data_IF_751740097786
#
_entry.id   IF_751740097786
#
_cell.length_a   1.000
_cell.length_b   1.000
_cell.length_c   1.000
_cell.angle_alpha   90.00
_cell.angle_beta   90.00
_cell.angle_gamma   90.00
#
_symmetry.space_group_name_H-M   'P 1'
#
loop_
_entity.id
_entity.type
_entity.pdbx_description
1 polymer ?
#
# COMPACT_ATOMS: atom_id res chain seq x y z
N UNK A 1 -21.91 60.39 4.53
CA UNK A 1 -22.28 59.93 3.07
C UNK A 1 -21.30 61.22 2.68
N UNK A 2 -20.20 60.50 2.49
CA UNK A 2 -18.97 60.39 0.98
C UNK A 2 -18.14 58.72 0.92
N UNK A 3 -18.27 58.14 0.11
CA UNK A 3 -17.58 56.89 -0.01
C UNK A 3 -16.04 57.78 -1.12
N UNK A 4 -14.81 56.88 -0.11
CA UNK A 4 -13.62 56.80 -1.19
C UNK A 4 -12.88 55.68 -1.07
N UNK A 5 -13.44 54.45 -2.17
CA UNK A 5 -12.43 53.55 -2.45
C UNK A 5 -11.26 53.82 -3.05
N UNK A 6 -10.36 53.37 -2.65
CA UNK A 6 -8.74 53.49 -3.38
C UNK A 6 -8.60 52.05 -3.25
N UNK A 7 -8.39 51.63 -4.97
CA UNK A 7 -7.66 50.26 -5.29
C UNK A 7 -6.17 50.00 -5.02
N UNK A 8 -5.93 49.45 -4.31
CA UNK A 8 -4.79 48.94 -4.50
C UNK A 8 -3.96 48.32 -5.51
N UNK A 9 -3.05 49.07 -6.62
CA UNK A 9 -2.33 47.99 -7.31
C UNK A 9 -1.60 47.37 -7.13
N UNK A 10 -1.71 45.82 -7.68
CA UNK A 10 -0.48 45.13 -7.34
C UNK A 10 -0.16 44.50 -9.18
N UNK A 11 0.92 44.94 -9.64
CA UNK A 11 2.27 44.83 -10.29
C UNK A 11 2.35 43.42 -10.56
N UNK A 12 1.97 42.53 -11.56
CA UNK A 12 2.85 41.02 -11.33
C UNK A 12 3.17 41.49 -12.64
N UNK A 13 4.90 41.70 -12.71
CA UNK A 13 5.86 41.62 -13.36
C UNK A 13 6.06 39.86 -14.00
N UNK A 14 5.34 39.97 -15.30
CA UNK A 14 5.66 38.92 -16.25
C UNK A 14 6.90 39.57 -16.97
N UNK A 15 8.02 38.54 -16.49
CA UNK A 15 9.42 38.50 -17.40
C UNK A 15 8.79 37.89 -18.98
N UNK A 16 8.80 37.95 -19.76
CA UNK A 16 8.63 36.99 -21.12
C UNK A 16 10.25 36.90 -21.60
N UNK A 17 10.42 35.63 -21.20
CA UNK A 17 11.95 35.18 -21.77
C UNK A 17 11.57 34.08 -23.12
N UNK A 18 11.75 34.55 -24.42
CA UNK A 18 11.32 34.04 -25.70
C UNK A 18 12.78 32.87 -25.48
N UNK A 19 12.38 31.37 -24.39
CA UNK A 19 13.11 30.29 -25.03
C UNK A 19 11.67 29.28 -25.58
N UNK A 20 12.12 28.69 -26.62
CA UNK A 20 10.99 27.15 -27.26
C UNK A 20 10.98 26.41 -26.36
N UNK A 21 10.22 26.23 -25.43
CA UNK A 21 9.39 25.30 -24.61
C UNK A 21 8.65 24.92 -25.04
N UNK A 22 9.40 23.46 -25.73
CA UNK A 22 7.94 22.43 -26.51
C UNK A 22 6.84 22.68 -25.73
N UNK A 23 5.87 22.92 -25.11
CA UNK A 23 4.83 23.09 -24.71
C UNK A 23 4.47 21.85 -24.62
N UNK A 24 4.83 21.24 -23.78
CA UNK A 24 3.80 19.67 -23.19
C UNK A 24 2.12 20.12 -22.75
N UNK A 25 1.76 19.54 -24.09
CA UNK A 25 0.33 19.87 -23.63
C UNK A 25 -0.07 19.27 -22.40
N UNK A 26 -0.63 19.31 -21.38
CA UNK A 26 -1.20 18.71 -20.81
C UNK A 26 -1.84 17.46 -20.94
N UNK A 27 -1.52 16.05 -21.22
CA UNK A 27 -2.20 15.10 -21.25
C UNK A 27 -4.06 15.40 -20.58
N UNK A 28 -4.44 14.87 -20.89
CA UNK A 28 -5.85 15.07 -20.18
C UNK A 28 -6.27 13.98 -19.50
N UNK A 29 -6.32 15.04 -18.10
CA UNK A 29 -6.38 14.47 -16.50
C UNK A 29 -7.27 13.82 -16.08
N UNK A 30 -8.84 13.42 -16.96
CA UNK A 30 -9.81 13.42 -16.63
C UNK A 30 -10.32 11.82 -16.74
N UNK A 31 -9.66 11.28 -17.30
CA UNK A 31 -10.15 9.76 -17.44
C UNK A 31 -8.87 8.74 -17.00
N UNK A 32 -8.35 9.41 -16.59
CA UNK A 32 -7.01 8.50 -15.93
C UNK A 32 -7.41 8.59 -14.25
N UNK A 33 -7.27 9.18 -13.76
CA UNK A 33 -7.98 9.49 -12.45
C UNK A 33 -9.27 8.80 -11.95
N UNK A 34 -10.27 8.81 -12.83
CA UNK A 34 -11.37 7.66 -12.59
C UNK A 34 -10.85 6.23 -12.68
N UNK A 35 -10.08 6.27 -13.67
CA UNK A 35 -10.02 4.53 -13.69
C UNK A 35 -9.26 4.16 -12.61
N UNK A 36 -8.33 5.03 -12.59
CA UNK A 36 -7.15 4.91 -11.05
C UNK A 36 -8.24 4.67 -9.90
N UNK A 37 -8.97 5.26 -9.51
CA UNK A 37 -9.88 5.23 -8.17
C UNK A 37 -10.58 4.21 -8.27
N UNK A 38 -11.26 3.90 -9.48
CA UNK A 38 -11.77 2.73 -9.60
C UNK A 38 -11.03 1.50 -9.73
N UNK A 39 -9.63 1.23 -9.80
CA UNK A 39 -8.77 0.16 -9.65
C UNK A 39 -8.08 0.44 -8.10
N UNK A 40 -8.55 0.95 -7.12
CA UNK A 40 -8.30 1.62 -6.20
C UNK A 40 -9.16 0.64 -5.05
N UNK A 41 -10.38 0.84 -5.50
CA UNK A 41 -11.27 0.38 -4.42
C UNK A 41 -11.70 -1.34 -4.97
N UNK A 42 -11.34 -1.81 -6.60
CA UNK A 42 -11.31 -2.86 -6.68
C UNK A 42 -10.34 -3.63 -5.57
N UNK A 43 -8.67 -3.10 -5.73
CA UNK A 43 -7.70 -3.99 -5.38
C UNK A 43 -7.98 -3.66 -3.78
N UNK A 44 -8.59 -3.04 -2.83
CA UNK A 44 -9.19 -2.44 -1.49
C UNK A 44 -10.25 -3.68 -1.31
N UNK A 45 -10.95 -3.64 -2.22
CA UNK A 45 -12.17 -4.68 -1.50
C UNK A 45 -11.35 -6.45 -1.64
N UNK A 46 -10.70 -6.37 -2.55
CA UNK A 46 -10.07 -7.92 -2.60
C UNK A 46 -9.12 -7.85 -1.64
N UNK A 47 -8.41 -6.83 -0.79
CA UNK A 47 -7.47 -6.68 0.32
C UNK A 47 -8.18 -7.24 1.49
N UNK A 48 -9.20 -6.56 1.84
CA UNK A 48 -10.54 -6.73 2.60
C UNK A 48 -11.49 -7.64 2.48
N UNK A 49 -11.46 -8.51 1.63
CA UNK A 49 -12.61 -9.99 1.49
C UNK A 49 -12.53 -10.32 2.79
N UNK A 50 -13.55 -10.74 3.75
CA UNK A 50 -14.12 -11.30 4.86
C UNK A 50 -12.74 -10.72 6.00
N UNK A 51 -12.27 -9.07 5.87
CA UNK A 51 -11.65 -8.07 6.56
C UNK A 51 -12.82 -7.35 7.84
N UNK A 52 -12.96 -7.63 8.87
CA UNK A 52 -13.75 -5.99 8.88
C UNK A 52 -12.60 -5.46 10.30
N UNK A 53 -12.21 -6.80 11.01
CA UNK A 53 -10.84 -5.83 11.87
C UNK A 53 -9.71 -6.87 11.77
N UNK A 54 -8.72 -6.53 12.34
CA UNK A 54 -7.08 -6.81 12.31
C UNK A 54 -6.70 -6.63 13.87
N UNK A 55 -5.41 -7.65 14.13
CA UNK A 55 -4.55 -7.15 14.97
C UNK A 55 -3.61 -5.40 14.94
N UNK A 56 -3.88 -4.77 16.05
CA UNK A 56 -3.08 -3.75 16.21
C UNK A 56 -2.02 -3.88 16.85
N UNK A 57 -0.84 -4.54 16.21
CA UNK A 57 0.17 -4.95 16.93
C UNK A 57 0.84 -3.48 17.39
N UNK A 58 0.92 -3.51 18.70
CA UNK A 58 2.09 -2.57 19.26
C UNK A 58 1.55 -1.19 19.25
N UNK A 59 2.62 -0.01 19.12
CA UNK A 59 1.97 1.25 18.42
C UNK A 59 2.28 0.80 16.92
N UNK A 60 1.71 1.24 15.97
CA UNK A 60 1.90 0.45 15.19
C UNK A 60 2.72 1.49 14.18
N UNK A 61 3.35 1.66 13.42
CA UNK A 61 4.11 2.29 12.24
C UNK A 61 3.29 2.96 10.92
N UNK A 62 3.31 4.24 10.90
CA UNK A 62 2.74 4.87 10.42
C UNK A 62 3.19 4.49 8.84
N UNK A 63 2.21 4.25 8.19
CA UNK A 63 2.66 4.41 6.89
C UNK A 63 2.57 5.65 5.84
N UNK A 64 3.64 6.36 5.14
CA UNK A 64 3.09 7.19 4.47
C UNK A 64 2.56 7.03 2.96
N UNK A 65 1.50 6.95 2.68
CA UNK A 65 1.23 6.88 1.28
C UNK A 65 1.26 7.84 0.11
N UNK A 66 2.10 7.40 -0.99
CA UNK A 66 1.77 8.59 -2.08
C UNK A 66 1.67 8.37 -3.60
N UNK A 67 1.40 8.58 -4.49
CA UNK A 67 1.32 8.57 -5.59
C UNK A 67 -0.10 7.99 -6.71
N UNK A 68 -0.44 7.57 -7.58
CA UNK A 68 -1.80 7.70 -8.02
C UNK A 68 -2.42 6.20 -7.99
N UNK A 69 -1.93 5.30 -7.57
CA UNK A 69 -1.98 3.88 -7.54
C UNK A 69 -1.61 3.49 -6.52
N UNK A 70 -1.32 4.57 -5.12
CA UNK A 70 -1.18 3.54 -3.89
C UNK A 70 -2.32 4.23 -2.85
N UNK A 71 -2.88 3.36 -1.61
CA UNK A 71 -3.98 4.12 -1.17
C UNK A 71 -4.00 2.97 -0.06
N UNK A 72 -4.15 3.27 1.50
CA UNK A 72 -4.61 2.90 2.29
C UNK A 72 -5.55 1.92 2.61
N UNK A 73 -4.83 0.33 3.23
CA UNK A 73 -5.88 -0.53 2.77
C UNK A 73 -6.33 -0.59 4.17
N UNK A 74 -6.23 -0.53 5.04
CA UNK A 74 -6.47 -0.34 6.69
C UNK A 74 -5.71 0.81 7.50
N UNK A 75 -6.17 1.68 8.67
CA UNK A 75 -6.05 3.25 8.98
C UNK A 75 -6.43 2.41 11.11
N UNK A 76 -5.53 2.74 11.50
CA UNK A 76 -5.54 2.90 12.47
C UNK A 76 -5.69 4.51 13.36
N UNK A 77 -5.53 3.83 14.90
CA UNK A 77 -5.46 5.58 15.61
C UNK A 77 -3.75 4.83 16.53
N UNK A 78 -2.59 5.03 16.23
CA UNK A 78 -1.57 5.18 16.74
C UNK A 78 -1.62 5.62 18.35
N UNK A 79 -1.66 5.25 19.08
CA UNK A 79 -1.97 5.58 20.51
C UNK A 79 -3.19 6.29 21.25
N UNK A 80 -4.21 5.11 20.58
CA UNK A 80 -5.64 5.59 21.29
C UNK A 80 -6.24 6.52 20.51
N UNK A 81 -7.42 6.66 21.54
CA UNK A 81 -9.11 7.88 20.69
C UNK A 81 -8.50 9.41 20.35
N UNK A 82 -6.98 9.81 21.01
CA UNK A 82 -6.88 10.83 20.87
C UNK A 82 -6.17 10.85 19.53
N UNK A 83 -5.50 9.96 19.23
CA UNK A 83 -4.41 9.73 17.85
C UNK A 83 -4.72 9.90 16.93
N UNK A 84 -3.94 10.77 15.69
CA UNK A 84 -4.38 10.95 14.16
C UNK A 84 -4.51 9.55 13.44
N UNK A 85 -5.78 9.33 12.94
CA UNK A 85 -5.90 8.07 12.33
C UNK A 85 -5.05 8.33 10.74
N UNK A 86 -3.94 7.30 11.13
CA UNK A 86 -2.85 6.26 10.09
C UNK A 86 -2.91 5.41 9.72
N UNK A 87 -2.81 5.55 8.23
CA UNK A 87 -2.60 4.12 7.32
C UNK A 87 -1.64 3.49 8.41
N UNK A 88 -1.99 1.61 8.47
CA UNK A 88 -1.49 0.68 9.28
C UNK A 88 -1.29 -0.26 8.67
N UNK A 89 -1.97 -0.68 7.19
CA UNK A 89 -1.72 -1.27 6.43
C UNK A 89 -2.00 -0.09 4.94
N UNK A 90 -0.98 -0.52 3.78
CA UNK A 90 -0.85 0.25 2.50
C UNK A 90 -1.14 -0.77 1.47
N UNK A 91 -1.22 -0.35 0.81
CA UNK A 91 -0.80 -0.85 -0.75
C UNK A 91 -0.63 -0.41 -1.99
N UNK A 92 0.31 -0.61 -2.66
CA UNK A 92 0.63 -0.08 -4.12
C UNK A 92 0.64 -1.10 -4.98
N UNK A 93 0.45 -0.60 -6.60
CA UNK A 93 0.50 -1.36 -7.82
C UNK A 93 0.66 -0.72 -9.44
N UNK A 94 1.14 -1.17 -9.94
CA UNK A 94 1.39 -1.17 -11.14
C UNK A 94 0.22 -2.60 -12.19
N UNK A 95 0.69 -2.50 -13.81
CA UNK A 95 -0.16 -2.75 -14.38
C UNK A 95 0.60 -4.41 -14.36
N UNK A 96 1.79 -4.72 -13.96
CA UNK A 96 2.09 -5.99 -13.63
C UNK A 96 2.27 -6.77 -12.14
N UNK A 97 2.71 -5.79 -10.98
CA UNK A 97 2.90 -5.83 -9.70
C UNK A 97 1.62 -5.56 -8.82
N UNK A 98 1.74 -5.85 -7.43
CA UNK A 98 1.08 -5.71 -6.41
C UNK A 98 2.34 -5.59 -4.96
N UNK A 99 2.44 -4.50 -4.07
CA UNK A 99 2.75 -4.52 -3.06
C UNK A 99 2.08 -3.87 -1.85
N UNK A 100 1.90 -4.85 -0.68
CA UNK A 100 1.16 -4.70 0.40
C UNK A 100 2.23 -4.35 1.16
N UNK A 101 2.40 -3.25 2.21
CA UNK A 101 3.04 -2.97 3.18
C UNK A 101 2.41 -2.77 4.61
N UNK A 102 2.53 -3.64 5.73
CA UNK A 102 2.23 -3.13 6.93
C UNK A 102 2.88 -2.93 7.92
N UNK A 103 2.49 -2.09 8.54
CA UNK A 103 3.18 -0.84 9.57
C UNK A 103 3.93 -1.29 10.75
N UNK A 104 3.83 -2.70 10.78
CA UNK A 104 4.67 -3.18 11.90
C UNK A 104 4.88 -4.90 11.44
N UNK A 105 5.85 -5.49 11.91
CA UNK A 105 5.65 -7.10 11.82
C UNK A 105 5.43 -7.83 13.04
N UNK A 106 4.52 -7.49 13.74
CA UNK A 106 3.78 -8.46 14.32
C UNK A 106 2.31 -9.08 14.10
N UNK A 107 2.18 -8.24 12.65
CA UNK A 107 1.59 -9.15 12.02
C UNK A 107 1.11 -10.10 11.64
N UNK A 108 2.98 -10.98 11.19
CA UNK A 108 3.54 -12.02 11.01
C UNK A 108 3.94 -12.68 12.07
N UNK A 109 3.28 -12.57 13.55
CA UNK A 109 3.62 -13.32 14.71
C UNK A 109 2.53 -14.72 14.47
N UNK A 110 2.65 -15.51 14.73
CA UNK A 110 1.44 -16.92 14.98
C UNK A 110 0.36 -16.38 15.84
N UNK A 111 0.94 -15.76 16.78
CA UNK A 111 -0.03 -15.11 18.11
C UNK A 111 -1.45 -13.91 17.77
N UNK A 112 -0.72 -12.92 15.94
CA UNK A 112 -1.51 -12.07 15.82
C UNK A 112 -2.49 -12.83 14.87
N UNK A 113 -2.45 -14.13 14.38
CA UNK A 113 -3.09 -14.83 13.53
C UNK A 113 -4.29 -15.14 14.19
N UNK A 114 -4.55 -15.16 15.33
CA UNK A 114 -5.54 -15.55 16.04
C UNK A 114 -6.65 -14.42 16.59
N UNK A 115 -6.37 -13.46 16.15
CA UNK A 115 -7.24 -11.79 16.39
C UNK A 115 -7.50 -11.65 15.34
N UNK A 116 -9.09 -11.29 15.78
CA UNK A 116 -9.65 -10.83 14.39
C UNK A 116 -9.58 -11.57 13.36
N UNK A 117 -9.57 -10.78 11.75
CA UNK A 117 -9.33 -11.55 10.72
C UNK A 117 -7.83 -11.30 10.30
N UNK A 118 -6.77 -11.35 11.21
CA UNK A 118 -5.27 -10.90 10.76
C UNK A 118 -4.72 -12.00 9.84
N UNK A 119 -4.99 -13.17 10.04
CA UNK A 119 -4.80 -14.24 9.07
C UNK A 119 -5.17 -13.81 8.15
N UNK A 120 -6.36 -13.86 7.40
CA UNK A 120 -7.66 -13.41 6.24
C UNK A 120 -6.37 -12.58 5.85
N UNK A 121 -6.41 -11.40 6.43
CA UNK A 121 -5.97 -10.48 5.65
C UNK A 121 -4.41 -10.35 5.39
N UNK A 122 -3.72 -11.57 5.71
CA UNK A 122 -2.56 -11.74 5.14
C UNK A 122 -2.41 -12.63 3.64
N UNK A 123 -3.34 -13.30 3.81
CA UNK A 123 -3.67 -14.43 2.77
C UNK A 123 -4.25 -13.54 1.72
N UNK A 124 -5.32 -12.96 1.72
CA UNK A 124 -6.04 -11.96 0.79
C UNK A 124 -4.59 -10.78 -0.10
N UNK A 125 -3.47 -10.07 1.21
CA UNK A 125 -2.27 -9.66 0.79
C UNK A 125 -1.66 -10.19 -0.24
N UNK A 126 -1.30 -11.49 0.04
CA UNK A 126 -0.08 -11.94 -0.95
C UNK A 126 -0.97 -12.64 -2.50
N UNK A 127 -2.24 -13.01 -2.25
CA UNK A 127 -2.88 -13.61 -3.13
C UNK A 127 -2.81 -12.48 -4.58
N UNK A 128 -3.48 -11.20 -3.71
CA UNK A 128 -3.67 -9.81 -4.33
C UNK A 128 -2.63 -9.85 -5.18
N UNK A 129 -1.10 -9.82 -3.94
CA UNK A 129 0.34 -9.50 -4.52
C UNK A 129 0.56 -10.57 -5.97
N UNK A 130 0.49 -11.69 -5.77
CA UNK A 130 0.37 -12.50 -6.65
C UNK A 130 0.00 -12.62 -8.31
N UNK A 131 -1.55 -11.67 -8.06
CA UNK A 131 -2.02 -11.28 -9.30
C UNK A 131 -2.31 -12.53 -10.40
N UNK A 132 -3.03 -13.68 -9.70
CA UNK A 132 -3.34 -14.51 -10.53
C UNK A 132 -1.93 -15.34 -10.80
N UNK A 133 -0.90 -15.27 -10.17
CA UNK A 133 0.65 -16.20 -10.54
C UNK A 133 0.33 -17.38 -9.88
N UNK A 134 0.28 -18.15 -9.95
CA UNK A 134 0.56 -19.41 -9.06
C UNK A 134 1.68 -20.17 -8.89
N UNK A 135 3.15 -19.37 -9.22
CA UNK A 135 4.26 -19.78 -8.97
C UNK A 135 4.79 -19.56 -7.09
N UNK A 136 5.88 -20.09 -6.87
CA UNK A 136 6.64 -20.36 -5.27
C UNK A 136 6.47 -19.01 -4.69
N UNK A 137 5.99 -18.80 -3.61
CA UNK A 137 5.57 -17.88 -2.30
C UNK A 137 7.31 -17.44 -1.80
N UNK A 138 8.16 -16.61 -2.08
CA UNK A 138 9.35 -16.95 -1.01
C UNK A 138 9.15 -15.86 0.04
N UNK A 139 9.38 -16.38 1.42
CA UNK A 139 9.31 -16.00 2.74
C UNK A 139 11.03 -15.79 3.27
N UNK A 140 11.36 -14.29 3.51
CA UNK A 140 12.37 -14.03 3.82
C UNK A 140 11.71 -13.06 5.17
N UNK A 141 11.77 -13.39 6.34
CA UNK A 141 11.19 -12.61 7.73
C UNK A 141 11.94 -12.60 8.62
N UNK A 142 13.29 -13.64 8.29
CA UNK A 142 14.23 -13.76 9.93
C UNK A 142 14.74 -14.67 9.77
N UNK A 143 15.11 -15.22 10.64
CA UNK A 143 16.02 -16.60 10.92
C UNK A 143 15.11 -17.98 10.90
N UNK A 144 14.04 -17.86 11.41
CA UNK A 144 12.82 -18.08 11.47
C UNK A 144 11.46 -18.02 10.43
N UNK A 145 11.29 -19.00 9.73
CA UNK A 145 10.01 -18.61 8.68
C UNK A 145 9.54 -19.58 8.93
N UNK A 146 9.54 -20.79 10.00
CA UNK A 146 8.35 -22.08 9.46
C UNK A 146 7.39 -22.08 9.90
N UNK A 147 6.72 -21.15 11.16
CA UNK A 147 5.41 -20.91 10.97
C UNK A 147 4.85 -20.50 10.18
N UNK A 148 5.24 -18.97 8.73
CA UNK A 148 4.59 -18.67 7.73
C UNK A 148 4.37 -19.24 6.65
N UNK A 149 5.95 -19.77 6.60
CA UNK A 149 5.71 -21.04 5.90
C UNK A 149 4.59 -22.02 6.13
N UNK A 150 4.11 -22.46 7.20
CA UNK A 150 3.20 -23.14 7.22
C UNK A 150 2.06 -23.05 7.14
N UNK A 151 1.68 -21.39 7.53
CA UNK A 151 0.42 -21.00 7.23
C UNK A 151 0.05 -20.80 5.62
N UNK A 152 0.61 -20.17 5.04
CA UNK A 152 0.57 -20.17 3.44
C UNK A 152 0.35 -21.55 3.02
N UNK A 153 1.11 -22.53 3.75
CA UNK A 153 1.28 -23.73 2.81
C UNK A 153 -0.33 -24.49 3.26
N UNK A 154 -0.61 -24.39 4.65
CA UNK A 154 -2.06 -24.74 4.98
C UNK A 154 -3.20 -24.24 4.22
N UNK A 155 -3.39 -22.62 3.61
CA UNK A 155 -3.79 -21.74 2.90
C UNK A 155 -3.87 -22.26 0.85
N UNK A 156 -3.09 -23.51 1.25
CA UNK A 156 -2.83 -24.09 -0.49
C UNK A 156 -1.93 -22.87 -1.36
N UNK A 157 -1.21 -22.36 -0.51
CA UNK A 157 0.07 -21.55 -1.29
C UNK A 157 1.11 -22.29 -1.40
N UNK A 158 2.16 -22.77 -2.57
CA UNK A 158 3.40 -23.43 -2.71
C UNK A 158 4.51 -22.13 -1.76
N UNK A 159 4.50 -21.81 -0.86
CA UNK A 159 6.01 -21.05 0.35
C UNK A 159 6.82 -21.74 0.86
N UNK A 160 7.65 -21.43 0.15
CA UNK A 160 8.99 -22.04 0.98
C UNK A 160 9.97 -20.43 1.45
N UNK A 161 10.76 -21.06 2.43
CA UNK A 161 11.88 -19.89 3.18
C UNK A 161 12.94 -19.42 1.90
N UNK A 162 13.34 -18.32 1.70
CA UNK A 162 14.38 -17.72 0.66
C UNK A 162 15.67 -17.93 1.73
N UNK A 163 16.60 -18.16 1.19
CA UNK A 163 18.22 -18.79 1.52
C UNK A 163 18.99 -17.34 1.36
N UNK A 164 19.83 -17.04 1.48
CA UNK A 164 21.30 -15.59 0.69
C UNK A 164 21.46 -16.68 -0.15
N UNK A 165 21.90 -15.49 -0.97
CA UNK A 165 22.27 -16.54 -2.83
C UNK A 165 20.97 -17.30 -3.66
N UNK A 166 19.64 -17.06 -3.15
CA UNK A 166 18.58 -17.65 -3.78
C UNK A 166 18.59 -17.06 -5.22
N UNK A 167 18.02 -17.21 -6.22
CA UNK A 167 17.79 -16.60 -7.58
C UNK A 167 15.80 -15.92 -6.90
N UNK A 168 15.84 -14.50 -7.04
CA UNK A 168 14.31 -14.26 -6.39
C UNK A 168 13.94 -14.16 -7.52
N UNK A 169 13.87 -14.23 -9.09
CA UNK A 169 13.13 -14.38 -10.13
C UNK A 169 12.64 -15.51 -10.14
N UNK A 170 12.81 -16.76 -9.33
CA UNK A 170 11.95 -17.97 -9.36
C UNK A 170 10.59 -17.55 -8.79
N UNK A 171 10.31 -16.93 -7.71
CA UNK A 171 9.27 -16.42 -7.06
C UNK A 171 7.97 -15.33 -7.47
N UNK A 172 7.28 -16.32 -7.49
CA UNK A 172 5.40 -14.95 -7.97
C UNK A 172 5.56 -14.04 -7.31
N UNK A 173 6.10 -14.07 -6.01
CA UNK A 173 5.77 -13.20 -5.08
C UNK A 173 6.89 -13.76 -3.67
N UNK A 174 6.98 -12.20 -2.67
CA UNK A 174 7.48 -12.51 -1.77
C UNK A 174 7.52 -11.71 -0.50
N UNK A 175 7.79 -12.23 0.67
CA UNK A 175 7.39 -11.38 1.96
C UNK A 175 8.72 -11.74 2.07
N UNK A 176 8.69 -10.33 3.05
CA UNK A 176 10.17 -9.80 3.49
C UNK A 176 9.72 -8.77 5.08
N UNK A 177 10.73 -8.84 5.65
CA UNK A 177 10.52 -8.03 6.85
C UNK A 177 12.27 -7.44 7.05
N UNK A 178 12.44 -6.55 7.12
CA UNK A 178 13.57 -5.55 7.21
C UNK A 178 14.13 -5.57 8.59
#
# INVERSE_FOLDING_TARGET
>A
MIITNLPRIYLFGALLLTGTLRHAQPAPVLITAQSEAKHITEARAALLLGVNEAVAPGLPGVISVFGPRAFPVMVGTPGGDKAVVAPSVAAAFTPKAGIVAFGHDGFLDPKAWNTGQTKQLLLNSLRWTQRGKNGPVGIWTGNDNTALVELFSAAGINATAVKSGDNLAKFSALVVNG
#
